data_IF_482427129274
#
_entry.id   IF_482427129274
#
_cell.length_a   1.000
_cell.length_b   1.000
_cell.length_c   1.000
_cell.angle_alpha   90.00
_cell.angle_beta   90.00
_cell.angle_gamma   90.00
#
_symmetry.space_group_name_H-M   'P 1'
#
loop_
_entity.id
_entity.type
_entity.pdbx_description
1 polymer ?
#
# COMPACT_ATOMS: atom_id res chain seq x y z
N UNK A 1 -4.20 -21.85 20.59
CA UNK A 1 -4.44 -21.92 18.99
C UNK A 1 -6.31 -21.32 18.69
N UNK A 2 -5.66 -20.73 18.09
CA UNK A 2 -6.64 -19.76 17.48
C UNK A 2 -7.70 -20.25 16.16
N UNK A 3 -8.21 -21.42 15.72
CA UNK A 3 -8.61 -21.81 14.92
C UNK A 3 -9.25 -21.03 13.84
N UNK A 4 -10.39 -19.69 14.88
CA UNK A 4 -11.24 -19.16 13.49
C UNK A 4 -10.23 -17.28 14.02
N UNK A 5 -9.16 -17.38 13.75
CA UNK A 5 -8.47 -16.19 14.05
C UNK A 5 -8.57 -15.37 12.70
N UNK A 6 -10.08 -14.48 12.82
CA UNK A 6 -10.19 -13.52 11.61
C UNK A 6 -8.82 -12.03 11.37
N UNK A 7 -9.11 -11.95 12.73
CA UNK A 7 -8.03 -10.98 12.80
C UNK A 7 -6.59 -10.74 13.88
N UNK A 8 -5.80 -10.07 12.94
CA UNK A 8 -4.43 -10.51 13.71
C UNK A 8 -4.18 -9.16 14.37
N UNK A 9 -3.87 -8.32 15.21
CA UNK A 9 -3.33 -7.49 15.74
C UNK A 9 -1.74 -7.66 16.06
N UNK A 10 -0.94 -7.24 15.36
CA UNK A 10 -0.05 -7.15 16.04
C UNK A 10 0.74 -5.53 16.37
N UNK A 11 1.40 -5.61 17.80
CA UNK A 11 2.05 -4.47 18.29
C UNK A 11 2.89 -4.88 19.46
N UNK A 12 4.14 -4.67 19.18
CA UNK A 12 5.56 -4.55 19.55
C UNK A 12 6.47 -4.40 18.95
N UNK A 13 7.52 -3.19 19.88
CA UNK A 13 9.00 -2.99 19.06
C UNK A 13 10.26 -3.88 18.26
N UNK A 14 9.79 -4.92 18.31
CA UNK A 14 10.98 -5.98 18.25
C UNK A 14 11.28 -6.59 17.02
N UNK A 15 9.89 -6.66 16.38
CA UNK A 15 10.07 -7.49 15.27
C UNK A 15 10.54 -6.58 14.10
N UNK A 16 11.75 -7.21 13.34
CA UNK A 16 12.22 -6.59 11.76
C UNK A 16 11.28 -7.24 10.98
N UNK A 17 11.06 -8.60 10.58
CA UNK A 17 9.30 -8.62 10.04
C UNK A 17 8.84 -9.69 10.72
N UNK A 18 7.38 -9.50 10.49
CA UNK A 18 6.03 -10.29 11.32
C UNK A 18 5.79 -12.03 10.99
N UNK A 19 6.05 -11.83 9.75
CA UNK A 19 6.36 -13.37 8.87
C UNK A 19 7.09 -13.98 8.16
N UNK A 20 8.15 -14.35 9.16
CA UNK A 20 9.45 -15.14 8.85
C UNK A 20 9.13 -17.08 8.80
N UNK A 21 9.67 -17.73 8.43
CA UNK A 21 9.62 -18.68 8.25
C UNK A 21 10.35 -19.41 9.29
N UNK A 22 11.29 -18.85 9.97
CA UNK A 22 11.92 -18.94 10.74
C UNK A 22 11.65 -18.75 12.48
N UNK A 23 10.69 -17.62 12.56
CA UNK A 23 9.42 -17.55 13.40
C UNK A 23 9.19 -18.09 14.86
N UNK A 24 8.75 -19.14 13.50
CA UNK A 24 8.10 -20.95 14.00
C UNK A 24 9.08 -21.69 14.35
N UNK A 25 9.96 -21.92 14.42
CA UNK A 25 11.16 -23.11 15.27
C UNK A 25 12.18 -22.45 15.09
N UNK A 26 12.84 -22.32 16.20
CA UNK A 26 14.53 -22.56 16.79
C UNK A 26 14.73 -21.82 18.37
N UNK A 27 14.11 -23.22 18.89
CA UNK A 27 14.59 -23.46 20.54
C UNK A 27 15.38 -24.74 20.43
N UNK A 28 16.73 -24.80 20.49
CA UNK A 28 17.55 -25.52 20.77
C UNK A 28 17.41 -26.99 19.81
N UNK A 29 19.10 -27.27 19.41
CA UNK A 29 19.28 -28.37 18.37
C UNK A 29 18.66 -29.65 19.52
N UNK A 30 17.42 -30.00 18.63
CA UNK A 30 16.91 -31.47 18.44
C UNK A 30 16.45 -32.25 17.32
N UNK A 31 17.18 -33.28 16.35
CA UNK A 31 17.17 -33.77 15.12
C UNK A 31 15.38 -34.46 15.71
N UNK A 32 14.59 -34.19 14.44
CA UNK A 32 13.62 -34.51 13.72
C UNK A 32 12.63 -33.86 13.76
N UNK A 33 12.17 -33.31 12.24
CA UNK A 33 10.74 -32.48 12.43
C UNK A 33 10.42 -32.31 10.98
N UNK A 34 10.09 -32.73 10.16
CA UNK A 34 9.95 -32.16 8.68
C UNK A 34 8.72 -31.85 8.80
N UNK A 35 8.48 -30.92 7.58
CA UNK A 35 7.39 -30.56 6.55
C UNK A 35 6.22 -30.00 7.74
N UNK A 36 5.36 -30.99 8.61
CA UNK A 36 4.52 -31.25 9.66
C UNK A 36 3.88 -29.92 10.59
N UNK A 37 5.80 -29.93 11.13
CA UNK A 37 5.60 -28.37 12.27
C UNK A 37 4.93 -27.03 11.46
N UNK A 38 5.15 -26.77 9.96
CA UNK A 38 4.20 -25.39 9.72
C UNK A 38 3.29 -26.06 9.12
N UNK A 39 2.79 -26.79 9.16
CA UNK A 39 1.37 -26.55 9.21
C UNK A 39 0.40 -26.60 10.11
N UNK A 40 1.11 -26.80 10.95
CA UNK A 40 0.28 -25.79 12.26
C UNK A 40 -0.28 -24.63 12.44
N UNK A 41 0.94 -23.57 12.41
CA UNK A 41 0.64 -22.47 12.47
C UNK A 41 -0.21 -21.53 10.87
N UNK A 42 0.19 -22.51 10.31
CA UNK A 42 -1.05 -22.06 8.72
C UNK A 42 -2.23 -22.59 8.68
N UNK A 43 -2.80 -23.17 9.55
CA UNK A 43 -3.76 -23.76 10.30
C UNK A 43 -4.48 -23.02 10.91
N UNK A 44 -3.90 -22.32 11.92
CA UNK A 44 -4.44 -21.04 12.63
C UNK A 44 -4.68 -19.80 12.03
N UNK A 45 -3.59 -19.49 10.80
CA UNK A 45 -4.21 -18.31 10.31
C UNK A 45 -4.95 -18.57 8.70
N UNK A 46 -5.38 -19.83 8.64
CA UNK A 46 -6.41 -20.00 7.46
C UNK A 46 -7.47 -19.42 7.60
N UNK A 47 -7.91 -18.68 8.48
CA UNK A 47 -9.36 -17.87 8.99
C UNK A 47 -9.13 -16.74 8.28
N UNK A 48 -7.79 -15.77 8.38
CA UNK A 48 -7.26 -14.66 8.86
C UNK A 48 -7.46 -13.67 7.48
N UNK A 49 -8.63 -12.39 7.91
CA UNK A 49 -8.91 -11.83 6.87
C UNK A 49 -8.57 -10.32 7.19
N UNK A 50 -8.12 -9.93 8.18
CA UNK A 50 -7.76 -8.19 8.71
C UNK A 50 -6.77 -8.89 9.29
N UNK A 51 -5.56 -7.96 8.75
CA UNK A 51 -4.57 -7.92 9.71
C UNK A 51 -4.18 -6.04 10.18
N UNK A 52 -3.87 -6.14 11.57
CA UNK A 52 -3.26 -4.65 12.10
C UNK A 52 -1.87 -4.75 13.03
N UNK A 53 -1.34 -3.47 11.59
CA UNK A 53 0.22 -3.67 12.34
C UNK A 53 0.22 -2.56 13.11
N UNK A 54 0.69 -2.26 14.16
CA UNK A 54 0.67 -1.03 15.07
C UNK A 54 2.25 -0.48 15.43
N UNK A 55 2.72 -0.05 15.61
CA UNK A 55 4.07 0.72 16.38
C UNK A 55 5.42 -0.73 16.37
N UNK A 56 5.56 -0.95 15.22
CA UNK A 56 6.56 -2.13 15.02
C UNK A 56 8.05 -1.33 14.43
N UNK A 57 8.32 -0.77 15.79
CA UNK A 57 9.74 0.23 14.73
C UNK A 57 10.85 -0.40 14.47
N UNK A 58 10.57 -1.57 14.55
CA UNK A 58 12.10 -2.10 13.74
C UNK A 58 11.55 -3.20 12.59
N UNK A 59 10.41 -2.99 11.78
CA UNK A 59 9.78 -3.56 11.21
C UNK A 59 10.16 -3.00 9.75
N UNK A 60 11.15 -3.63 9.27
CA UNK A 60 11.38 -3.48 7.58
C UNK A 60 11.09 -4.00 6.66
N UNK A 61 10.02 -4.92 7.19
CA UNK A 61 9.54 -5.84 5.69
C UNK A 61 7.83 -6.07 6.59
N UNK A 62 6.93 -5.98 5.50
CA UNK A 62 5.75 -7.01 6.16
C UNK A 62 5.77 -8.57 6.14
N UNK A 63 6.33 -8.74 4.95
CA UNK A 63 6.33 -10.41 4.09
C UNK A 63 8.01 -10.49 3.79
N UNK A 64 8.50 -12.20 4.09
CA UNK A 64 9.15 -12.51 3.58
C UNK A 64 8.70 -13.17 1.77
N UNK A 65 9.82 -13.41 1.13
CA UNK A 65 9.45 -14.18 -0.18
C UNK A 65 9.52 -15.79 0.63
N UNK A 66 8.24 -16.41 -0.14
CA UNK A 66 7.96 -17.99 0.45
C UNK A 66 6.32 -18.12 0.12
N UNK A 67 6.19 -19.60 -0.35
CA UNK A 67 4.98 -20.20 -0.60
C UNK A 67 3.73 -19.90 0.15
N UNK A 68 4.53 -20.66 1.40
CA UNK A 68 3.19 -20.69 2.55
C UNK A 68 2.81 -19.62 2.25
N UNK A 69 3.38 -18.02 2.99
CA UNK A 69 2.98 -16.94 3.26
C UNK A 69 1.62 -16.36 1.85
N UNK A 70 2.14 -16.60 1.02
CA UNK A 70 1.44 -16.44 0.00
C UNK A 70 -0.06 -16.44 -0.02
N UNK A 71 -0.17 -17.77 0.12
CA UNK A 71 -1.31 -18.59 0.52
C UNK A 71 -2.27 -17.61 1.80
N UNK A 72 -1.57 -17.39 2.92
CA UNK A 72 -2.76 -16.22 3.72
C UNK A 72 -2.69 -14.94 3.34
N UNK A 73 -2.17 -14.63 2.18
CA UNK A 73 -1.98 -13.33 1.80
C UNK A 73 -2.82 -13.01 0.85
N UNK A 74 -3.27 -14.23 -0.05
CA UNK A 74 -4.63 -13.99 -0.83
C UNK A 74 -6.14 -13.94 -0.15
N UNK A 75 -6.07 -14.16 0.67
CA UNK A 75 -7.38 -14.09 1.66
C UNK A 75 -7.60 -12.78 2.47
N UNK A 76 -6.16 -12.20 2.68
CA UNK A 76 -6.51 -10.88 3.54
C UNK A 76 -7.18 -9.74 2.37
N UNK A 77 -8.51 -9.35 3.71
CA UNK A 77 -9.58 -8.53 2.98
C UNK A 77 -8.70 -6.79 3.26
N UNK A 78 -8.56 -6.58 4.95
CA UNK A 78 -8.30 -5.71 5.13
C UNK A 78 -7.13 -5.58 5.75
N UNK A 79 -6.05 -4.01 5.74
CA UNK A 79 -4.87 -4.27 5.82
C UNK A 79 -4.48 -2.78 6.66
N UNK A 80 -4.28 -2.51 7.94
CA UNK A 80 -3.40 -1.31 8.28
C UNK A 80 -2.70 -1.43 9.00
N UNK A 81 -1.80 -0.83 8.43
CA UNK A 81 -0.06 -0.49 8.66
C UNK A 81 0.09 0.61 9.63
N UNK A 82 0.51 0.82 10.85
CA UNK A 82 0.04 2.25 11.66
C UNK A 82 1.68 2.42 12.26
N UNK A 83 2.20 3.50 11.99
CA UNK A 83 3.40 3.67 13.18
C UNK A 83 4.47 2.91 13.27
N UNK A 84 4.82 2.34 12.04
CA UNK A 84 5.91 1.47 11.60
C UNK A 84 6.94 2.35 11.13
N UNK A 85 8.01 3.07 11.25
CA UNK A 85 9.26 4.22 10.61
C UNK A 85 9.97 3.95 10.24
N UNK A 86 10.43 2.32 10.15
CA UNK A 86 11.55 1.50 9.76
C UNK A 86 10.92 0.86 8.47
N UNK A 87 9.65 1.06 8.28
CA UNK A 87 9.03 0.22 6.80
C UNK A 87 9.55 0.99 5.52
N UNK A 88 10.16 0.29 4.48
CA UNK A 88 10.69 1.67 3.54
C UNK A 88 9.44 1.24 2.44
N UNK A 89 9.24 -0.36 2.11
CA UNK A 89 8.34 -0.98 1.26
C UNK A 89 7.10 -1.57 1.65
N UNK A 90 5.89 -1.34 1.07
CA UNK A 90 4.78 -2.33 1.84
C UNK A 90 4.54 -3.89 0.60
N UNK A 91 4.89 -3.03 -0.28
CA UNK A 91 4.63 -4.59 -1.53
C UNK A 91 6.45 -4.22 -2.41
N UNK A 92 6.96 -5.11 -1.94
CA UNK A 92 8.71 -5.05 -2.49
C UNK A 92 8.41 -6.04 -3.85
N UNK A 93 7.74 -6.90 -4.09
CA UNK A 93 7.80 -8.13 -4.89
C UNK A 93 6.40 -8.40 -4.95
N UNK A 94 6.36 -9.24 -6.10
CA UNK A 94 4.99 -9.38 -6.36
C UNK A 94 4.21 -10.70 -5.85
N UNK A 95 3.22 -10.23 -5.10
CA UNK A 95 2.47 -10.98 -4.62
C UNK A 95 0.86 -11.18 -4.79
N UNK A 96 0.35 -12.32 -4.25
CA UNK A 96 -0.96 -12.39 -4.43
C UNK A 96 -1.90 -12.02 -3.68
N UNK A 97 -2.39 -10.81 -3.39
CA UNK A 97 -3.44 -10.31 -3.07
C UNK A 97 -4.53 -10.33 -3.52
N UNK A 98 -5.42 -11.55 -3.36
CA UNK A 98 -6.37 -11.49 -4.17
C UNK A 98 -7.98 -10.90 -3.25
N UNK A 99 -7.66 -10.82 -2.52
CA UNK A 99 -9.15 -10.41 -1.71
C UNK A 99 -9.10 -9.00 -0.98
N UNK A 100 -7.59 -8.28 -1.25
CA UNK A 100 -7.42 -6.85 -0.28
C UNK A 100 -8.55 -5.52 -1.19
N UNK A 101 -9.27 -5.44 -0.19
CA UNK A 101 -10.37 -4.81 -0.57
C UNK A 101 -9.91 -3.40 0.86
N UNK A 102 -9.26 -3.25 1.55
CA UNK A 102 -8.87 -1.94 1.96
C UNK A 102 -7.57 -1.57 2.31
N UNK A 103 -6.53 -1.07 2.13
CA UNK A 103 -5.11 -0.77 2.73
C UNK A 103 -5.16 0.91 2.59
N UNK A 104 -4.94 0.64 4.15
CA UNK A 104 -4.48 1.67 5.59
C UNK A 104 -2.93 1.86 5.66
N UNK A 105 -2.55 3.10 5.35
CA UNK A 105 -1.03 2.81 5.79
C UNK A 105 -1.00 4.33 6.57
N UNK A 106 -0.19 4.47 7.94
CA UNK A 106 -0.51 5.77 8.46
C UNK A 106 0.34 6.34 9.51
N UNK A 107 1.59 6.89 9.42
CA UNK A 107 2.39 7.83 10.12
C UNK A 107 4.02 6.55 9.95
N UNK A 108 4.29 6.00 8.45
CA UNK A 108 5.09 5.20 8.79
C UNK A 108 6.32 6.12 7.90
N UNK A 109 6.79 7.26 8.82
CA UNK A 109 7.67 8.49 8.66
C UNK A 109 8.62 7.77 7.52
N UNK A 110 9.43 6.01 7.32
CA UNK A 110 10.18 6.08 7.01
C UNK A 110 10.00 5.41 5.47
N UNK A 111 8.82 5.24 4.96
CA UNK A 111 8.02 4.56 3.96
C UNK A 111 8.01 5.31 2.73
N UNK A 112 8.79 4.83 2.10
CA UNK A 112 9.42 5.48 0.68
C UNK A 112 8.68 5.49 -0.59
N UNK A 113 7.72 3.68 -0.61
CA UNK A 113 6.90 3.04 -2.02
C UNK A 113 6.68 2.89 -1.24
N UNK A 114 4.84 2.34 -1.81
CA UNK A 114 3.83 1.39 -1.47
C UNK A 114 4.27 -0.10 -2.07
N UNK A 115 4.64 0.24 -3.30
CA UNK A 115 4.87 -1.10 -3.93
C UNK A 115 5.52 -1.12 -5.18
N UNK A 116 6.43 -1.74 -5.86
CA UNK A 116 6.56 -1.77 -7.59
C UNK A 116 5.43 -2.34 -8.32
N UNK A 117 5.60 -1.72 -9.92
CA UNK A 117 4.60 -2.10 -10.89
C UNK A 117 4.23 -3.34 -10.55
N UNK A 118 5.02 -4.59 -10.52
CA UNK A 118 4.46 -5.73 -10.70
C UNK A 118 4.03 -6.34 -9.44
N UNK A 119 3.95 -5.93 -8.09
CA UNK A 119 3.52 -6.13 -7.25
C UNK A 119 1.85 -5.60 -7.47
N UNK A 120 1.76 -4.14 -7.52
CA UNK A 120 0.25 -3.25 -7.27
C UNK A 120 -0.58 -4.19 -8.50
N UNK A 121 0.30 -4.75 -9.64
CA UNK A 121 -0.99 -5.56 -10.19
C UNK A 121 -1.85 -6.27 -9.75
N UNK A 122 -1.84 -7.60 -8.98
CA UNK A 122 -1.86 -7.98 -7.72
C UNK A 122 -3.53 -7.05 -7.38
N UNK A 123 -3.52 -6.25 -7.00
CA UNK A 123 -4.62 -5.78 -5.84
C UNK A 123 -5.71 -4.74 -6.71
N UNK A 124 -6.48 -6.45 -7.58
CA UNK A 124 -7.33 -6.10 -8.29
C UNK A 124 -8.90 -5.51 -7.79
N UNK A 125 -8.76 -6.30 -6.62
CA UNK A 125 -9.71 -6.35 -5.65
C UNK A 125 -10.17 -5.21 -4.68
N UNK A 126 -9.29 -3.77 -4.50
CA UNK A 126 -9.17 -2.68 -3.65
C UNK A 126 -9.85 -1.69 -3.82
N UNK A 127 -10.73 -1.48 -2.74
CA UNK A 127 -11.63 -0.71 -3.24
C UNK A 127 -11.98 0.80 -2.21
N UNK A 128 -10.64 0.75 -1.37
CA UNK A 128 -9.95 1.91 -0.33
C UNK A 128 -8.67 1.77 -0.27
N UNK A 129 -7.75 2.77 -0.66
CA UNK A 129 -6.41 3.26 -0.29
C UNK A 129 -6.43 4.46 0.55
N UNK A 130 -5.50 4.27 1.30
CA UNK A 130 -5.24 5.67 2.22
C UNK A 130 -3.59 5.67 2.52
N UNK A 131 -3.02 6.45 2.24
CA UNK A 131 -1.95 7.01 2.74
C UNK A 131 -1.46 8.16 3.12
N UNK A 132 -1.14 8.29 5.20
CA UNK A 132 -1.53 9.29 6.00
C UNK A 132 0.03 9.29 6.19
N UNK A 133 1.08 10.80 6.24
CA UNK A 133 1.86 10.99 7.34
C UNK A 133 3.59 10.01 7.02
N UNK A 134 3.43 9.77 5.51
CA UNK A 134 4.16 8.36 5.71
C UNK A 134 5.45 9.40 4.99
N UNK A 135 6.06 10.25 5.40
CA UNK A 135 7.05 11.89 5.33
C UNK A 135 8.28 11.67 4.16
N UNK A 136 8.83 10.26 4.26
CA UNK A 136 9.26 9.92 3.19
C UNK A 136 8.75 9.42 1.77
N UNK A 137 7.59 9.61 1.83
CA UNK A 137 7.19 8.72 0.56
C UNK A 137 7.29 9.63 -0.62
N UNK A 138 8.17 9.14 -1.84
CA UNK A 138 8.71 9.96 -3.19
C UNK A 138 7.72 9.74 -4.28
N UNK A 139 7.56 8.04 -4.09
CA UNK A 139 6.69 7.93 -4.75
C UNK A 139 5.59 6.67 -4.74
N UNK A 140 4.73 6.55 -4.95
CA UNK A 140 3.35 5.40 -4.44
C UNK A 140 3.68 3.81 -5.41
N UNK A 141 4.13 4.16 -6.50
CA UNK A 141 4.42 3.21 -7.26
C UNK A 141 5.78 3.57 -8.12
N UNK A 142 6.38 2.52 -8.21
CA UNK A 142 8.16 2.72 -8.62
C UNK A 142 8.23 1.57 -9.80
N UNK A 143 8.71 1.39 -10.69
CA UNK A 143 9.50 0.30 -11.43
C UNK A 143 10.18 -0.55 -11.09
N UNK A 144 10.42 -1.91 -11.23
CA UNK A 144 10.92 -2.90 -11.24
C UNK A 144 11.92 -3.47 -12.23
N UNK A 145 11.31 -2.81 -13.51
CA UNK A 145 12.30 -3.42 -14.66
C UNK A 145 11.82 -4.88 -15.52
N UNK A 146 10.41 -5.10 -14.71
CA UNK A 146 9.77 -6.07 -15.40
C UNK A 146 8.48 -6.02 -16.93
N UNK A 147 8.95 -4.45 -17.42
CA UNK A 147 8.58 -3.91 -18.44
C UNK A 147 6.57 -4.15 -18.34
N UNK A 148 6.01 -3.91 -17.58
CA UNK A 148 4.50 -3.54 -16.96
C UNK A 148 4.59 -1.94 -17.70
N UNK A 149 3.50 -2.83 -18.94
CA UNK A 149 3.12 -1.69 -19.71
C UNK A 149 1.73 -0.63 -19.27
N UNK A 150 0.87 -1.23 -18.65
CA UNK A 150 -0.38 -0.93 -18.32
C UNK A 150 -0.40 -1.62 -16.70
N UNK A 151 -0.96 -0.76 -15.97
CA UNK A 151 -1.43 -0.90 -14.60
C UNK A 151 -2.66 -0.53 -14.35
N UNK A 152 -3.46 -1.43 -13.46
CA UNK A 152 -5.19 -1.21 -13.35
C UNK A 152 -5.67 -1.35 -11.96
N UNK A 153 -6.11 -0.10 -11.51
CA UNK A 153 -6.69 -0.39 -9.91
C UNK A 153 -8.84 -0.24 -10.36
N UNK A 154 -9.26 -1.53 -11.02
CA UNK A 154 -10.15 -1.91 -11.21
C UNK A 154 -11.73 -1.31 -11.00
N UNK A 155 -11.36 -2.19 -9.01
CA UNK A 155 -12.17 -1.39 -8.08
C UNK A 155 -11.86 -0.38 -7.07
N UNK A 156 -10.75 0.93 -7.20
CA UNK A 156 -10.84 1.43 -6.40
C UNK A 156 -11.63 2.80 -6.56
N UNK A 157 -12.51 2.81 -5.58
CA UNK A 157 -13.61 4.16 -5.57
C UNK A 157 -12.88 4.80 -4.50
N UNK A 158 -12.05 5.24 -3.87
CA UNK A 158 -11.35 6.36 -2.71
C UNK A 158 -10.09 5.86 -2.59
N UNK A 159 -9.05 7.41 -3.23
CA UNK A 159 -7.63 7.20 -2.73
C UNK A 159 -7.93 8.59 -2.33
N UNK A 160 -6.81 7.95 -0.72
CA UNK A 160 -6.46 9.48 0.42
C UNK A 160 -4.73 9.37 0.00
N UNK A 161 -4.18 10.59 0.01
CA UNK A 161 -3.19 11.11 0.19
C UNK A 161 -2.94 12.25 0.88
N UNK A 162 -2.88 12.61 2.15
CA UNK A 162 -2.53 13.22 3.13
C UNK A 162 -1.38 13.49 4.06
N UNK A 163 -0.54 14.13 3.97
CA UNK A 163 0.25 14.40 4.70
C UNK A 163 1.39 13.63 3.93
N UNK A 164 2.05 13.56 2.50
CA UNK A 164 2.89 12.93 2.20
C UNK A 164 4.06 14.07 1.62
N UNK A 165 4.94 14.48 2.47
CA UNK A 165 5.77 15.67 2.58
C UNK A 165 6.79 15.98 1.58
N UNK A 166 7.49 14.36 0.95
CA UNK A 166 8.12 13.99 -0.26
C UNK A 166 7.55 13.70 -1.51
N UNK A 167 6.54 13.25 -1.56
CA UNK A 167 5.28 12.58 -2.47
C UNK A 167 5.41 13.85 -3.72
N UNK A 168 6.18 13.59 -4.95
CA UNK A 168 6.52 14.19 -5.90
C UNK A 168 5.12 13.79 -7.50
N UNK A 169 4.60 12.55 -7.35
CA UNK A 169 4.04 11.80 -8.03
C UNK A 169 3.03 10.67 -7.51
N UNK A 170 2.32 9.82 -8.16
CA UNK A 170 1.94 8.78 -7.31
C UNK A 170 2.62 7.37 -8.07
N UNK A 171 3.05 7.95 -9.29
CA UNK A 171 4.38 7.66 -10.37
C UNK A 171 4.91 8.51 -11.14
N UNK A 172 6.43 8.24 -10.80
CA UNK A 172 7.16 9.11 -12.05
C UNK A 172 7.39 8.04 -13.37
N UNK A 173 6.71 6.98 -13.46
CA UNK A 173 6.96 5.91 -14.43
C UNK A 173 6.10 6.11 -15.27
N UNK A 174 6.93 5.93 -16.86
CA UNK A 174 5.46 6.58 -18.13
C UNK A 174 5.45 4.71 -18.29
N UNK A 175 4.56 4.87 -17.82
CA UNK A 175 3.45 3.95 -17.28
C UNK A 175 1.77 4.21 -17.63
N UNK A 176 0.83 3.27 -18.24
CA UNK A 176 -0.27 3.01 -18.51
C UNK A 176 -0.56 3.21 -17.23
N UNK A 177 -1.57 4.28 -16.25
CA UNK A 177 -2.42 3.52 -15.20
C UNK A 177 -4.34 4.39 -15.52
N UNK A 178 -5.45 3.20 -15.04
CA UNK A 178 -6.45 2.92 -15.52
C UNK A 178 -6.98 2.73 -13.67
N UNK A 179 -7.94 3.95 -13.52
CA UNK A 179 -9.03 3.55 -12.51
C UNK A 179 -10.26 3.81 -12.83
N UNK A 180 -10.87 2.91 -13.33
CA UNK A 180 -12.53 2.04 -13.77
C UNK A 180 -13.65 2.86 -12.99
N UNK A 181 -12.80 2.94 -11.33
CA UNK A 181 -13.97 2.63 -10.47
C UNK A 181 -14.20 4.41 -9.60
N UNK A 182 -12.92 4.70 -9.73
CA UNK A 182 -12.29 5.85 -8.99
C UNK A 182 -13.40 7.03 -9.42
N UNK A 183 -14.26 6.95 -7.90
CA UNK A 183 -14.84 8.45 -7.97
C UNK A 183 -14.21 9.58 -6.93
N UNK A 184 -13.59 9.32 -6.10
CA UNK A 184 -12.74 10.65 -5.73
C UNK A 184 -11.21 10.33 -4.91
N UNK A 185 -10.45 11.46 -5.09
CA UNK A 185 -9.21 10.73 -4.50
C UNK A 185 -9.48 12.50 -3.72
N UNK A 186 -8.57 12.54 -2.45
CA UNK A 186 -8.22 13.41 -1.26
C UNK A 186 -6.37 13.76 -1.70
N UNK A 187 -6.44 14.83 -1.47
CA UNK A 187 -4.65 14.96 -2.01
C UNK A 187 -4.42 16.66 -0.83
N UNK A 188 -4.22 15.91 0.54
CA UNK A 188 -3.99 17.09 1.09
C UNK A 188 -2.85 17.18 2.32
N UNK A 189 -2.08 18.70 2.13
CA UNK A 189 -1.06 18.35 3.00
C UNK A 189 0.36 17.60 1.90
N UNK A 190 0.14 17.77 0.68
CA UNK A 190 1.39 17.44 0.07
C UNK A 190 2.20 18.37 -1.02
N UNK A 191 2.94 18.94 0.07
CA UNK A 191 3.60 19.67 -0.99
C UNK A 191 4.37 20.17 -2.17
N UNK A 192 4.85 18.54 -2.82
CA UNK A 192 5.60 18.44 -3.25
C UNK A 192 5.03 18.05 -4.90
N UNK A 193 3.88 17.15 -4.67
CA UNK A 193 2.93 16.87 -5.54
C UNK A 193 2.42 17.82 -6.83
N UNK A 194 3.12 17.43 -8.44
CA UNK A 194 2.84 18.35 -9.21
C UNK A 194 2.04 17.64 -10.05
N UNK A 195 2.15 16.20 -10.30
CA UNK A 195 1.75 15.51 -11.33
C UNK A 195 1.21 14.10 -10.55
N UNK A 196 -0.17 13.27 -11.30
CA UNK A 196 -0.52 12.22 -10.82
C UNK A 196 0.68 11.05 -11.14
N UNK A 197 0.90 11.26 -12.95
CA UNK A 197 1.68 9.96 -13.21
C UNK A 197 2.47 10.88 -14.68
N UNK A 198 3.38 10.15 -15.04
CA UNK A 198 3.61 10.59 -16.30
C UNK A 198 3.10 9.85 -17.56
N UNK A 199 2.81 8.36 -17.30
CA UNK A 199 1.98 7.58 -18.48
C UNK A 199 0.44 8.64 -18.50
N UNK A 200 0.21 7.79 -19.25
CA UNK A 200 -1.42 7.58 -19.52
C UNK A 200 -2.37 7.47 -18.45
N UNK A 201 -3.30 8.69 -18.39
CA UNK A 201 -4.47 8.53 -16.94
C UNK A 201 -5.41 8.44 -17.44
N UNK A 202 -6.35 7.06 -17.25
CA UNK A 202 -7.81 7.27 -17.52
C UNK A 202 -8.71 6.78 -16.21
N UNK A 203 -8.96 7.67 -15.81
CA UNK A 203 -10.41 8.06 -14.69
C UNK A 203 -12.21 8.36 -15.09
N UNK A 204 -12.58 7.52 -15.80
CA UNK A 204 -13.81 7.67 -16.54
C UNK A 204 -14.85 8.04 -15.52
N UNK A 205 -14.96 7.75 -14.08
CA UNK A 205 -15.49 8.09 -13.34
C UNK A 205 -15.67 9.04 -12.17
N UNK A 206 -13.99 9.97 -12.33
CA UNK A 206 -13.74 10.40 -11.24
C UNK A 206 -14.75 11.34 -11.02
N UNK A 207 -15.17 12.17 -10.17
CA UNK A 207 -16.13 13.04 -9.66
C UNK A 207 -14.97 14.45 -9.72
N UNK A 208 -14.62 14.55 -8.87
CA UNK A 208 -13.33 15.29 -7.98
C UNK A 208 -12.19 15.03 -7.28
N UNK A 209 -11.29 15.83 -7.21
CA UNK A 209 -9.99 15.83 -6.58
C UNK A 209 -10.37 17.00 -5.48
N UNK A 210 -10.71 16.35 -4.21
CA UNK A 210 -10.46 17.01 -2.74
C UNK A 210 -9.06 17.74 -2.05
N UNK A 211 -9.31 18.62 -1.93
CA UNK A 211 -7.71 19.15 -1.29
C UNK A 211 -7.53 19.48 0.38
N UNK A 212 -8.41 19.15 0.56
CA UNK A 212 -8.74 19.39 2.28
C UNK A 212 -10.17 18.43 2.78
N UNK A 213 -10.34 18.19 3.95
CA UNK A 213 -11.54 17.33 4.29
C UNK A 213 -12.59 18.53 4.36
N UNK A 214 -12.92 19.48 4.49
CA UNK A 214 -13.44 20.73 4.18
C UNK A 214 -14.26 20.76 3.11
N UNK A 215 -13.56 20.57 2.13
CA UNK A 215 -13.31 20.57 0.76
C UNK A 215 -15.18 19.93 0.33
N UNK A 216 -15.89 20.33 0.01
CA UNK A 216 -17.65 19.53 -0.56
C UNK A 216 -17.74 19.25 -2.17
N UNK A 217 -17.26 20.58 -2.42
CA UNK A 217 -17.50 20.23 -3.98
C UNK A 217 -16.27 19.79 -4.99
N UNK A 218 -15.30 19.39 -4.18
CA UNK A 218 -14.44 19.24 -4.74
C UNK A 218 -13.95 19.56 -6.56
N UNK A 219 -12.61 19.26 -7.30
CA UNK A 219 -12.16 19.97 -8.18
C UNK A 219 -12.13 18.80 -9.50
N UNK A 220 -12.27 19.30 -10.69
CA UNK A 220 -11.55 18.44 -11.46
C UNK A 220 -11.76 19.55 -12.82
N UNK A 221 -10.53 19.58 -13.39
CA UNK A 221 -10.02 20.43 -14.75
C UNK A 221 -9.53 19.63 -15.80
N UNK A 222 -10.21 19.26 -17.01
CA UNK A 222 -9.64 17.76 -17.77
C UNK A 222 -9.69 16.79 -17.11
N UNK A 223 -8.50 16.63 -17.19
CA UNK A 223 -8.19 15.17 -15.93
C UNK A 223 -7.51 15.08 -14.77
N UNK A 224 -7.37 14.38 -13.80
CA UNK A 224 -6.96 13.88 -12.31
C UNK A 224 -5.40 15.09 -12.72
N UNK A 225 -4.33 14.58 -13.78
CA UNK A 225 -3.67 15.35 -13.94
C UNK A 225 -3.23 16.94 -13.53
N UNK A 226 -3.94 17.21 -15.15
CA UNK A 226 -4.35 18.55 -14.95
C UNK A 226 -4.84 19.37 -13.33
N UNK A 227 -5.48 18.04 -13.26
CA UNK A 227 -6.24 19.38 -11.65
C UNK A 227 -4.72 18.94 -10.86
N UNK A 228 -4.53 17.72 -10.08
CA UNK A 228 -3.13 18.33 -9.69
C UNK A 228 -2.31 19.23 -9.91
N UNK A 229 -1.70 19.41 -11.06
CA UNK A 229 -1.00 20.34 -11.93
C UNK A 229 -1.43 21.78 -11.57
N UNK A 230 -2.66 22.22 -11.67
CA UNK A 230 -3.42 23.16 -11.56
C UNK A 230 -3.35 23.56 -9.87
N UNK A 231 -3.70 23.06 -8.94
CA UNK A 231 -3.33 23.14 -7.29
C UNK A 231 -2.51 23.42 -7.01
N UNK A 232 -1.26 22.88 -7.66
CA UNK A 232 0.64 22.65 -7.08
C UNK A 232 0.72 24.19 -7.70
N UNK A 233 0.80 24.74 -8.22
CA UNK A 233 0.89 26.14 -9.26
C UNK A 233 0.09 26.97 -8.31
N UNK A 234 -1.01 26.62 -7.66
CA UNK A 234 -1.42 27.89 -7.34
C UNK A 234 -1.08 28.26 -5.85
N UNK A 235 -0.63 27.18 -5.08
CA UNK A 235 -0.07 26.82 -3.83
C UNK A 235 1.74 26.99 -3.49
N UNK A 236 2.14 27.17 -4.72
CA UNK A 236 3.65 27.48 -5.33
C UNK A 236 3.91 28.57 -6.53
N UNK A 237 3.67 29.82 -5.89
CA UNK A 237 3.87 30.70 -7.01
C UNK A 237 5.64 31.09 -7.74
N UNK A 238 6.25 30.27 -6.80
CA UNK A 238 7.95 30.73 -6.95
C UNK A 238 8.28 29.19 -8.09
N UNK A 239 7.75 28.31 -8.67
CA UNK A 239 7.80 27.05 -9.46
C UNK A 239 8.35 27.27 -10.68
N UNK A 240 8.15 28.28 -10.98
CA UNK A 240 7.96 29.00 -12.84
C UNK A 240 9.53 28.84 -13.02
#
# INVERSE_FOLDING_TARGET
>A
RFPNLEKLFVHCNSFEDIFTEDAFGHAGETSCGGLSDMQKPLKALENLKHLYLSKLCNLKRVWKDGSLMAEILKQIEVMDIISCPSLSIVFPSPISFQSLTNLKVENCIGLVHMGTCSAVTSLVHLTWLTLKNCRAMEDVVIDDENGVEEISFPKLQRLILDGLQSLESFSSINCAFTFPSLVGILVTKCPKINIFCKGALRTPKLKGVFFSYQDREGRLKGDLNTTIQTFSARNNPHRI
#
